data_IF_007939537262
#
_entry.id   IF_007939537262
#
_cell.length_a   1.000
_cell.length_b   1.000
_cell.length_c   1.000
_cell.angle_alpha   90.00
_cell.angle_beta   90.00
_cell.angle_gamma   90.00
#
_symmetry.space_group_name_H-M   'P 1'
#
loop_
_entity.id
_entity.type
_entity.pdbx_description
1 polymer ?
#
# COMPACT_ATOMS: atom_id res chain seq x y z
N UNK A 1 9.93 -27.09 7.76
CA UNK A 1 10.62 -26.00 7.76
C UNK A 1 10.18 -25.86 9.77
N UNK A 2 11.52 -25.82 10.42
CA UNK A 2 11.48 -25.24 11.93
C UNK A 2 11.06 -23.54 11.82
N UNK A 3 10.41 -23.03 12.84
CA UNK A 3 10.50 -21.66 13.10
C UNK A 3 10.58 -21.20 14.55
N UNK A 4 11.77 -20.69 14.92
CA UNK A 4 11.51 -20.20 15.84
C UNK A 4 11.36 -18.56 16.32
N UNK A 5 10.47 -17.97 17.33
CA UNK A 5 10.88 -16.74 17.14
C UNK A 5 11.67 -15.78 18.09
N UNK A 6 12.19 -15.12 17.53
CA UNK A 6 13.21 -14.25 18.24
C UNK A 6 12.79 -13.17 19.06
N UNK A 7 11.74 -11.96 18.16
CA UNK A 7 10.98 -10.69 19.15
C UNK A 7 9.41 -10.96 18.48
N UNK A 8 9.10 -9.85 19.52
CA UNK A 8 7.17 -9.90 19.32
C UNK A 8 7.26 -8.29 19.74
N UNK A 9 6.89 -7.55 18.46
CA UNK A 9 6.01 -6.37 19.02
C UNK A 9 4.58 -6.10 18.59
N UNK A 10 4.23 -4.93 18.72
CA UNK A 10 2.76 -4.60 18.51
C UNK A 10 2.64 -4.91 17.16
N UNK A 11 3.57 -4.32 15.54
CA UNK A 11 2.85 -4.72 14.84
C UNK A 11 3.18 -5.92 13.57
N UNK A 12 4.87 -6.08 14.00
CA UNK A 12 5.22 -7.04 13.83
C UNK A 12 5.96 -7.69 13.99
N UNK A 13 6.25 -9.26 14.22
CA UNK A 13 7.47 -10.18 14.93
C UNK A 13 8.63 -10.48 13.76
N UNK A 14 9.46 -10.93 14.97
CA UNK A 14 10.78 -11.17 14.06
C UNK A 14 10.86 -13.26 14.35
N UNK A 15 11.35 -13.97 13.44
CA UNK A 15 11.74 -15.66 13.45
C UNK A 15 12.63 -15.50 12.67
N UNK A 16 13.55 -16.66 13.25
CA UNK A 16 14.09 -17.64 12.45
C UNK A 16 13.71 -18.79 11.83
N UNK A 17 14.13 -19.13 10.76
CA UNK A 17 13.77 -19.98 9.57
C UNK A 17 14.57 -20.84 9.25
N UNK A 18 14.61 -22.05 9.79
CA UNK A 18 15.61 -22.95 9.38
C UNK A 18 14.82 -23.66 7.92
N UNK A 19 15.66 -24.19 6.92
CA UNK A 19 14.80 -24.28 5.88
C UNK A 19 16.21 -25.11 4.94
N UNK A 20 15.47 -26.06 4.05
CA UNK A 20 16.45 -26.51 3.19
C UNK A 20 16.35 -26.39 1.57
N UNK A 21 16.98 -25.75 1.13
CA UNK A 21 17.02 -24.85 -0.16
C UNK A 21 18.09 -25.77 -1.31
N UNK A 22 17.81 -26.68 -2.33
CA UNK A 22 18.36 -27.31 -3.02
C UNK A 22 19.87 -27.97 -2.39
N UNK A 23 18.68 -28.77 -1.40
CA UNK A 23 19.82 -29.98 -0.56
C UNK A 23 20.82 -28.81 0.56
N UNK A 24 20.78 -27.85 0.80
CA UNK A 24 21.74 -26.68 1.70
C UNK A 24 20.98 -26.49 3.08
N UNK A 25 21.32 -26.25 4.10
CA UNK A 25 20.63 -26.02 4.92
C UNK A 25 20.80 -23.90 5.20
N UNK A 26 19.62 -23.78 4.85
CA UNK A 26 19.61 -22.25 5.16
C UNK A 26 18.71 -21.65 6.45
N UNK A 27 19.77 -20.71 6.90
CA UNK A 27 19.10 -19.89 8.48
C UNK A 27 18.70 -18.44 7.88
N UNK A 28 18.03 -18.45 8.03
CA UNK A 28 17.13 -16.83 7.22
C UNK A 28 16.68 -16.36 8.55
N UNK A 29 16.34 -15.16 8.94
CA UNK A 29 15.73 -14.16 9.82
C UNK A 29 14.23 -13.20 8.79
N UNK A 30 13.47 -13.66 9.10
CA UNK A 30 12.47 -12.78 8.70
C UNK A 30 11.18 -12.22 9.61
N UNK A 31 10.86 -10.85 9.44
CA UNK A 31 9.94 -9.79 9.55
C UNK A 31 8.83 -10.48 9.22
N UNK A 32 7.45 -11.04 9.87
CA UNK A 32 6.36 -11.13 9.87
C UNK A 32 5.45 -10.00 10.33
N UNK A 33 4.44 -9.49 9.55
CA UNK A 33 3.61 -8.73 9.89
C UNK A 33 2.32 -9.10 9.21
N UNK A 34 1.20 -8.59 9.11
CA UNK A 34 0.27 -8.50 8.71
C UNK A 34 -0.21 -7.91 7.30
N UNK A 35 -0.54 -8.57 6.31
CA UNK A 35 -0.87 -7.77 5.08
C UNK A 35 -1.28 -6.89 4.77
N UNK A 36 -1.68 -6.21 3.51
CA UNK A 36 -1.69 -5.30 3.18
C UNK A 36 -2.57 -5.10 2.32
N UNK A 37 -3.66 -3.55 1.92
CA UNK A 37 -4.31 -3.24 0.69
C UNK A 37 -3.95 -1.90 0.62
N UNK A 38 -3.81 -0.95 -0.89
CA UNK A 38 -4.15 -0.17 -1.60
C UNK A 38 -5.25 0.31 -2.24
N UNK A 39 -5.27 1.67 -2.59
CA UNK A 39 -5.89 1.90 -3.63
C UNK A 39 -5.66 3.28 -4.69
N UNK A 40 -5.52 2.89 -5.60
CA UNK A 40 -5.63 3.87 -6.48
C UNK A 40 -6.95 4.78 -7.32
N UNK A 41 -7.17 5.83 -6.49
CA UNK A 41 -8.32 5.86 -6.19
C UNK A 41 -8.71 7.57 -7.42
N UNK A 42 -9.43 7.57 -8.28
CA UNK A 42 -9.72 8.42 -9.36
C UNK A 42 -10.81 9.32 -8.96
N UNK A 43 -10.94 10.69 -8.75
CA UNK A 43 -12.26 11.55 -9.31
C UNK A 43 -12.07 12.21 -10.12
N UNK A 44 -12.58 11.54 -11.23
CA UNK A 44 -12.68 12.32 -12.94
C UNK A 44 -10.92 11.69 -13.11
N UNK A 45 -10.23 12.64 -13.62
CA UNK A 45 -8.69 12.53 -13.92
C UNK A 45 -7.84 12.96 -12.87
N UNK A 46 -8.50 12.96 -11.69
CA UNK A 46 -7.25 13.37 -10.85
C UNK A 46 -7.32 12.46 -9.79
N UNK A 47 -5.96 11.87 -9.06
CA UNK A 47 -5.58 10.82 -7.94
C UNK A 47 -6.09 11.03 -6.85
N UNK A 48 -6.43 10.58 -5.84
CA UNK A 48 -6.52 11.15 -4.56
C UNK A 48 -5.90 10.10 -3.31
N UNK A 49 -4.73 11.21 -2.96
CA UNK A 49 -3.31 11.17 -2.21
C UNK A 49 -3.77 11.52 -0.69
N UNK A 50 -3.15 10.35 0.17
CA UNK A 50 -2.70 11.20 1.96
C UNK A 50 -1.01 11.65 1.60
N UNK A 51 -1.52 13.19 2.20
CA UNK A 51 0.47 13.31 2.69
C UNK A 51 0.96 12.67 3.93
N UNK A 52 1.32 11.15 4.54
CA UNK A 52 1.17 11.13 5.42
C UNK A 52 2.96 10.93 6.22
N UNK A 53 3.15 11.40 7.33
CA UNK A 53 4.39 11.61 7.92
C UNK A 53 5.17 9.71 8.19
N UNK A 54 6.19 9.35 7.35
CA UNK A 54 7.01 8.32 7.44
C UNK A 54 8.55 8.34 8.07
N UNK A 55 9.17 8.19 9.13
CA UNK A 55 10.10 7.87 9.46
C UNK A 55 10.74 7.07 8.86
N UNK A 56 12.07 7.54 7.68
CA UNK A 56 12.92 8.86 8.74
C UNK A 56 13.10 10.13 7.58
N UNK A 57 12.08 9.90 6.77
CA UNK A 57 11.93 11.17 5.36
C UNK A 57 11.05 12.53 5.68
N UNK A 58 10.35 11.98 6.60
CA UNK A 58 9.51 13.10 7.20
C UNK A 58 8.24 13.00 6.50
N UNK A 59 7.19 13.82 5.61
CA UNK A 59 6.30 13.82 5.03
C UNK A 59 5.95 13.55 3.48
N UNK A 60 5.47 12.42 3.19
CA UNK A 60 5.58 11.82 1.93
C UNK A 60 4.00 11.67 1.19
N UNK A 61 4.02 11.47 -0.18
CA UNK A 61 2.53 11.62 -0.75
C UNK A 61 2.57 9.66 -1.15
N UNK A 62 1.25 9.50 -1.02
CA UNK A 62 1.01 8.28 -1.03
C UNK A 62 -0.66 7.74 -1.12
N UNK A 63 -0.42 6.62 -2.37
CA UNK A 63 -1.92 6.33 -2.28
C UNK A 63 -2.70 5.99 -1.11
N UNK A 64 -3.67 5.94 -0.63
CA UNK A 64 -4.29 5.49 0.69
C UNK A 64 -4.50 4.03 0.77
N UNK A 65 -4.04 3.34 2.50
CA UNK A 65 -3.65 2.22 2.07
C UNK A 65 -3.32 1.58 3.58
N UNK A 66 -3.93 0.58 4.17
CA UNK A 66 -4.42 0.30 5.73
C UNK A 66 -3.72 -1.45 5.68
N UNK A 67 -3.63 -2.35 7.25
CA UNK A 67 -3.07 -3.53 7.35
C UNK A 67 -5.03 -4.02 7.29
N UNK A 68 -4.61 -5.25 6.20
CA UNK A 68 -5.73 -6.29 6.25
C UNK A 68 -5.84 -6.76 7.60
N UNK A 69 -7.42 -6.06 8.08
CA UNK A 69 -7.95 -6.46 9.17
C UNK A 69 -8.81 -8.23 9.68
N UNK A 70 -8.72 -8.95 10.34
CA UNK A 70 -9.34 -10.36 10.83
C UNK A 70 -11.24 -9.97 10.16
N UNK A 71 -11.26 -10.99 9.44
CA UNK A 71 -12.73 -10.83 8.44
C UNK A 71 -12.94 -10.30 7.56
N UNK A 72 -11.98 -9.03 7.24
CA UNK A 72 -12.20 -8.57 5.83
C UNK A 72 -11.33 -9.06 4.59
N UNK A 73 -11.74 -9.12 3.06
CA UNK A 73 -10.91 -9.26 2.19
C UNK A 73 -9.92 -7.92 1.92
N UNK A 74 -8.77 -8.49 1.29
CA UNK A 74 -7.56 -6.84 0.82
C UNK A 74 -8.74 -5.83 0.33
N UNK A 75 -9.47 -6.83 -0.81
CA UNK A 75 -10.64 -5.37 -1.33
C UNK A 75 -11.81 -4.53 -0.69
N UNK A 76 -11.95 -5.36 0.65
CA UNK A 76 -12.61 -4.74 1.50
C UNK A 76 -11.73 -3.46 2.37
N UNK A 77 -10.52 -4.21 2.95
CA UNK A 77 -9.95 -3.05 3.57
C UNK A 77 -9.11 -1.64 2.35
N UNK A 78 -8.93 -2.14 1.33
CA UNK A 78 -8.82 -1.21 -0.09
C UNK A 78 -10.02 -0.04 0.42
N UNK A 79 -10.88 -0.75 0.24
CA UNK A 79 -12.37 0.61 0.07
C UNK A 79 -12.43 1.06 1.47
N UNK A 80 -12.34 0.64 2.77
CA UNK A 80 -12.65 1.08 4.09
C UNK A 80 -10.96 1.95 4.20
N UNK A 81 -9.77 1.66 4.11
CA UNK A 81 -8.95 2.94 4.49
C UNK A 81 -9.17 4.33 2.88
N UNK A 82 -9.46 3.82 1.89
CA UNK A 82 -9.99 5.21 1.20
C UNK A 82 -10.83 6.55 1.94
N UNK A 83 -12.35 5.36 2.29
CA UNK A 83 -13.06 6.20 3.07
C UNK A 83 -12.84 6.78 4.37
N UNK A 84 -11.74 5.75 5.51
CA UNK A 84 -11.65 6.53 6.62
C UNK A 84 -9.98 7.88 6.46
N UNK A 85 -9.23 7.00 5.68
CA UNK A 85 -8.41 7.85 5.67
C UNK A 85 -8.81 9.35 4.91
N UNK A 86 -9.79 9.48 4.14
CA UNK A 86 -9.43 10.67 2.46
C UNK A 86 -11.30 10.87 2.80
N UNK A 87 -12.16 10.05 2.94
CA UNK A 87 -13.48 10.55 3.13
C UNK A 87 -14.19 10.14 1.99
N UNK A 88 -13.64 9.40 1.04
CA UNK A 88 -14.38 8.79 -0.17
C UNK A 88 -14.31 7.46 -0.54
N UNK A 89 -15.27 7.50 -1.01
CA UNK A 89 -15.87 5.75 -1.42
C UNK A 89 -15.93 5.53 -2.08
N UNK A 90 -15.17 4.21 -2.46
CA UNK A 90 -14.96 3.60 -3.92
C UNK A 90 -16.31 2.74 -4.57
N UNK A 91 -16.65 2.48 -5.57
CA UNK A 91 -17.07 1.89 -5.99
C UNK A 91 -16.37 0.86 -7.50
N UNK A 92 -16.66 0.00 -8.43
CA UNK A 92 -16.66 -0.92 -8.86
C UNK A 92 -14.68 -0.94 -9.10
N UNK A 93 -14.16 -1.63 -7.56
CA UNK A 93 -12.73 -1.91 -7.27
C UNK A 93 -12.19 -2.82 -7.79
N UNK A 94 -10.89 -2.79 -8.98
CA UNK A 94 -10.69 -3.89 -9.66
C UNK A 94 -9.33 -3.92 -8.90
N UNK A 95 -8.95 -5.28 -8.74
CA UNK A 95 -7.21 -5.32 -8.53
C UNK A 95 -6.69 -5.06 -9.46
N UNK A 96 -5.28 -4.50 -9.35
CA UNK A 96 -4.85 -3.79 -9.89
C UNK A 96 -3.06 -4.90 -10.31
N UNK A 97 -2.74 -5.09 -9.03
CA UNK A 97 -1.37 -5.65 -8.74
C UNK A 97 -1.02 -6.51 -7.26
N UNK A 98 -0.30 -7.13 -6.74
CA UNK A 98 0.32 -7.74 -6.00
C UNK A 98 1.88 -7.45 -5.76
N UNK A 99 2.28 -6.57 -4.57
CA UNK A 99 3.56 -6.58 -4.61
C UNK A 99 4.44 -6.84 -3.16
N UNK A 100 5.58 -7.66 -3.03
CA UNK A 100 6.05 -7.81 -2.16
C UNK A 100 7.42 -6.61 -1.90
N UNK A 101 7.21 -6.19 -0.61
CA UNK A 101 7.39 -4.39 -1.02
C UNK A 101 9.59 -4.74 -0.33
N UNK A 102 10.03 -6.08 0.16
CA UNK A 102 10.60 -6.29 0.90
C UNK A 102 11.29 -8.07 1.23
N UNK A 103 11.12 -8.61 -0.05
CA UNK A 103 10.91 -9.44 -0.37
C UNK A 103 12.49 -9.98 0.18
N UNK A 104 12.57 -11.43 0.66
CA UNK A 104 14.00 -11.88 1.45
C UNK A 104 14.25 -11.15 3.01
N UNK A 105 13.75 -10.53 3.50
CA UNK A 105 13.49 -10.62 5.32
C UNK A 105 11.98 -10.14 5.76
N UNK A 106 10.92 -9.87 4.91
CA UNK A 106 9.76 -9.34 5.07
C UNK A 106 8.70 -10.34 4.25
N UNK A 107 7.90 -10.86 4.81
CA UNK A 107 6.70 -12.02 4.63
C UNK A 107 5.75 -11.11 3.89
N UNK A 108 5.43 -9.76 3.82
CA UNK A 108 3.96 -8.84 3.63
C UNK A 108 4.51 -8.53 2.41
N UNK A 109 3.07 -8.63 2.00
CA UNK A 109 2.70 -8.32 0.52
C UNK A 109 1.31 -7.50 0.49
N UNK A 110 1.39 -6.80 -0.30
CA UNK A 110 0.23 -5.59 -0.02
C UNK A 110 -0.53 -6.10 -1.80
N UNK A 111 -1.84 -5.67 -1.37
CA UNK A 111 -2.80 -5.79 -2.58
C UNK A 111 -2.87 -4.46 -3.23
N UNK A 112 -2.36 -3.84 -4.56
CA UNK A 112 -3.07 -2.56 -4.59
C UNK A 112 -4.43 -2.99 -5.58
N UNK A 113 -4.85 -2.41 -5.51
CA UNK A 113 -6.37 -1.90 -6.21
C UNK A 113 -6.69 -0.70 -6.69
N UNK A 114 -7.81 -0.40 -8.18
CA UNK A 114 -7.92 0.77 -8.42
C UNK A 114 -9.33 0.88 -8.50
N UNK A 115 -9.77 2.13 -8.33
CA UNK A 115 -11.35 2.41 -8.56
C UNK A 115 -11.22 3.93 -9.33
N UNK A 116 -12.38 3.85 -10.64
CA UNK A 116 -12.35 5.57 -11.56
C UNK A 116 -13.92 5.56 -11.19
N UNK A 117 -14.61 5.00 -10.12
CA UNK A 117 -16.06 5.69 -9.24
C UNK A 117 -16.07 5.84 -8.25
N UNK A 118 -15.31 6.73 -7.69
CA UNK A 118 -15.57 7.52 -6.32
C UNK A 118 -16.52 8.13 -5.97
N UNK A 119 -17.21 8.09 -4.71
CA UNK A 119 -18.07 9.12 -4.44
C UNK A 119 -17.40 10.15 -2.78
N UNK A 120 -17.19 11.15 -2.70
CA UNK A 120 -17.11 11.87 -1.31
C UNK A 120 -17.68 11.74 -0.46
N UNK A 121 -18.02 10.82 0.63
CA UNK A 121 -19.03 10.66 1.54
C UNK A 121 -18.84 11.03 2.98
N UNK A 122 -17.93 12.54 2.96
CA UNK A 122 -17.37 13.02 4.06
C UNK A 122 -16.97 12.47 5.21
N UNK A 123 -17.03 11.37 5.21
CA UNK A 123 -16.70 10.74 6.55
C UNK A 123 -15.06 9.93 6.72
N UNK A 124 -14.27 11.17 7.49
CA UNK A 124 -13.20 10.81 7.62
C UNK A 124 -12.86 10.02 9.05
N UNK A 125 -12.21 9.34 9.70
CA UNK A 125 -11.92 8.97 10.41
C UNK A 125 -10.38 8.36 10.46
N UNK A 126 -9.84 8.85 11.32
CA UNK A 126 -8.17 8.54 11.87
C UNK A 126 -8.24 7.95 13.03
N UNK A 127 -7.08 7.36 12.82
CA UNK A 127 -6.34 6.51 14.11
C UNK A 127 -6.03 7.88 15.04
N UNK A 128 -5.85 7.29 15.88
CA UNK A 128 -5.24 8.70 16.80
C UNK A 128 -3.70 9.16 16.60
N UNK A 129 -2.87 7.75 15.85
CA UNK A 129 -1.67 8.00 15.70
C UNK A 129 -1.40 8.62 14.35
N UNK A 130 -2.16 8.64 13.28
CA UNK A 130 -2.25 9.34 11.93
C UNK A 130 -2.10 10.66 11.89
N UNK A 131 -1.21 11.05 11.31
CA UNK A 131 -1.08 12.30 10.71
C UNK A 131 -0.65 12.58 9.47
N UNK A 132 -2.11 12.65 8.49
CA UNK A 132 -2.30 12.70 7.40
C UNK A 132 -3.37 13.86 7.00
N UNK A 133 -2.71 14.36 5.47
CA UNK A 133 -3.87 14.82 4.92
C UNK A 133 -4.00 14.67 3.48
N UNK A 134 -5.60 14.92 2.86
CA UNK A 134 -5.61 14.78 1.81
C UNK A 134 -5.61 15.57 0.45
N UNK A 135 -4.83 15.07 -0.50
CA UNK A 135 -4.48 15.51 -1.87
C UNK A 135 -4.83 15.35 -3.12
N UNK A 136 -5.43 16.09 -4.05
CA UNK A 136 -5.63 15.43 -4.88
C UNK A 136 -4.66 16.33 -6.08
N UNK A 137 -4.33 15.39 -6.81
CA UNK A 137 -3.68 15.88 -8.27
C UNK A 137 -3.82 15.23 -9.58
N UNK A 138 -3.49 15.93 -10.70
CA UNK A 138 -3.83 15.37 -11.77
C UNK A 138 -3.16 13.71 -12.26
N UNK A 139 -3.47 12.34 -12.36
CA UNK A 139 -2.72 11.49 -12.81
C UNK A 139 -1.46 11.74 -13.69
N UNK A 140 -1.35 13.16 -14.68
CA UNK A 140 -0.20 13.36 -15.47
C UNK A 140 0.63 13.96 -14.58
N UNK A 141 0.25 14.52 -13.62
CA UNK A 141 1.15 15.16 -12.37
C UNK A 141 2.11 13.97 -11.77
N UNK A 142 0.85 13.54 -11.09
CA UNK A 142 1.78 12.19 -10.40
C UNK A 142 2.69 11.09 -11.00
N UNK A 143 2.69 11.02 -12.46
CA UNK A 143 3.76 10.46 -13.40
C UNK A 143 4.96 10.98 -13.85
N UNK A 144 4.08 13.05 -13.37
CA UNK A 144 5.74 13.77 -13.58
C UNK A 144 6.64 13.84 -12.86
N UNK A 145 5.76 13.74 -11.31
CA UNK A 145 6.42 13.66 -9.67
C UNK A 145 7.04 12.17 -9.82
N UNK A 146 6.71 10.85 -10.25
CA UNK A 146 7.61 9.56 -10.00
C UNK A 146 8.71 9.63 -11.39
N UNK A 147 8.62 10.30 -11.87
CA UNK A 147 9.47 10.46 -13.18
C UNK A 147 10.85 11.46 -12.60
N UNK A 148 10.57 12.32 -11.82
CA UNK A 148 11.44 13.30 -10.94
C UNK A 148 11.81 13.40 -9.46
N UNK A 149 11.37 11.31 -9.55
CA UNK A 149 11.56 11.07 -8.46
C UNK A 149 11.18 11.70 -6.93
N UNK A 150 10.34 12.58 -7.19
CA UNK A 150 9.33 13.39 -6.10
C UNK A 150 8.91 12.23 -5.20
N UNK A 151 8.15 11.27 -6.04
CA UNK A 151 7.57 10.23 -5.08
C UNK A 151 8.16 8.98 -4.93
N UNK A 152 8.30 8.62 -3.48
CA UNK A 152 9.49 7.54 -3.48
C UNK A 152 8.78 6.23 -2.67
N UNK A 153 7.45 6.29 -2.49
CA UNK A 153 6.75 5.44 -1.97
C UNK A 153 6.21 4.33 -2.75
N UNK A 154 7.18 2.82 -2.76
CA UNK A 154 6.68 1.87 -3.82
C UNK A 154 5.08 1.69 -4.34
N UNK A 155 4.62 1.73 -3.56
CA UNK A 155 3.36 1.06 -3.96
C UNK A 155 2.84 2.36 -4.36
N UNK A 156 2.47 3.50 -4.56
CA UNK A 156 2.21 4.80 -5.42
C UNK A 156 2.76 4.54 -6.50
N UNK A 157 4.03 4.38 -6.39
CA UNK A 157 4.99 3.92 -7.76
C UNK A 157 4.67 2.86 -8.66
N UNK A 158 4.36 1.82 -8.21
CA UNK A 158 4.19 0.38 -8.71
C UNK A 158 2.59 0.52 -9.06
N UNK A 159 1.43 0.97 -8.63
CA UNK A 159 0.03 1.04 -9.12
C UNK A 159 -0.06 2.07 -10.25
N UNK A 160 0.71 3.27 -10.09
CA UNK A 160 0.84 4.40 -10.96
C UNK A 160 1.00 4.05 -12.07
N UNK A 161 2.43 3.74 -12.04
CA UNK A 161 3.18 2.77 -13.56
C UNK A 161 1.99 1.77 -14.05
N UNK A 162 1.62 0.67 -13.42
CA UNK A 162 1.15 -0.50 -13.79
C UNK A 162 -0.38 0.12 -14.40
N UNK A 163 -1.11 0.95 -13.20
CA UNK A 163 -2.07 1.85 -14.23
C UNK A 163 -2.18 1.92 -15.78
N UNK A 164 -1.07 3.16 -15.55
CA UNK A 164 -0.53 3.83 -17.05
C UNK A 164 -0.27 2.84 -18.05
N UNK A 165 0.32 1.61 -18.10
CA UNK A 165 0.33 0.92 -18.76
C UNK A 165 -0.48 0.11 -19.24
N UNK A 166 -0.97 -0.38 -18.19
CA UNK A 166 -2.31 -1.10 -18.89
C UNK A 166 -3.42 -0.08 -19.54
N UNK A 167 -3.45 1.22 -19.67
CA UNK A 167 -4.14 2.02 -20.24
C UNK A 167 -3.73 2.99 -21.07
N UNK A 168 -2.34 2.24 -21.68
CA UNK A 168 -1.53 2.50 -22.77
C UNK A 168 -1.29 4.20 -22.76
N UNK A 169 -1.47 4.79 -21.38
CA UNK A 169 -0.82 6.34 -20.96
C UNK A 169 0.38 6.21 -21.08
N UNK A 170 1.12 6.95 -22.40
CA UNK A 170 2.33 7.82 -22.36
C UNK A 170 2.81 8.75 -22.22
N UNK A 171 4.02 9.68 -21.04
CA UNK A 171 4.00 10.68 -21.39
C UNK A 171 4.53 10.83 -22.49
#
# INVERSE_FOLDING_TARGET
>A
MRKNKLYQGKNFSIYTYNMQVEGKKIKQEIIEQKNAAAILAFENDQIILVKQFRYPLGYVLEIPAGVVQNHETPKQCAVRELEEETGYKAKNVKHLMKIYPMLGYNSQYIDCFVSTDIKNSGKIKLDDEEFLTVTKISFKKLLSMIKNREIVEPRTICAALTYALKKNITN
#
